data_IF_418045571182
#
_entry.id   IF_418045571182
#
_cell.length_a   1.000
_cell.length_b   1.000
_cell.length_c   1.000
_cell.angle_alpha   90.00
_cell.angle_beta   90.00
_cell.angle_gamma   90.00
#
_symmetry.space_group_name_H-M   'P 1'
#
loop_
_entity.id
_entity.type
_entity.pdbx_description
1 polymer ?
#
# COMPACT_ATOMS: atom_id res chain seq x y z
N UNK A 1 -16.00 -7.13 28.50
CA UNK A 1 -15.40 -6.67 27.51
C UNK A 1 -16.30 -6.16 26.60
N UNK A 2 -16.26 -5.06 25.84
CA UNK A 2 -16.91 -4.26 24.63
C UNK A 2 -16.50 -5.18 23.61
N UNK A 3 -17.88 -5.57 22.40
CA UNK A 3 -17.80 -6.90 21.73
C UNK A 3 -17.11 -5.86 20.90
N UNK A 4 -16.54 -6.34 19.56
CA UNK A 4 -15.78 -5.62 18.62
C UNK A 4 -17.24 -4.85 17.54
N UNK A 5 -16.83 -3.77 17.17
CA UNK A 5 -17.77 -3.45 15.99
C UNK A 5 -17.73 -4.35 14.92
N UNK A 6 -19.76 -4.43 14.50
CA UNK A 6 -20.17 -5.02 13.44
C UNK A 6 -21.28 -3.73 12.87
N UNK A 7 -20.84 -4.40 11.23
CA UNK A 7 -22.04 -3.68 10.39
C UNK A 7 -23.50 -4.00 11.07
N UNK A 8 -23.68 -5.10 11.66
CA UNK A 8 -25.24 -5.60 11.62
C UNK A 8 -25.53 -4.74 13.21
N UNK A 9 -24.50 -3.58 13.93
CA UNK A 9 -24.71 -2.97 14.69
C UNK A 9 -25.11 -1.50 14.42
N UNK A 10 -25.34 -1.09 12.98
CA UNK A 10 -26.52 -0.42 12.29
C UNK A 10 -27.94 -0.61 11.83
N UNK A 11 -28.56 0.02 12.23
CA UNK A 11 -30.06 -0.20 11.41
C UNK A 11 -30.12 -0.45 10.47
N UNK A 12 -30.65 -1.61 9.98
CA UNK A 12 -30.40 -2.06 8.10
C UNK A 12 -31.58 -1.13 7.42
N UNK A 13 -32.19 -0.56 7.69
CA UNK A 13 -32.67 0.60 6.80
C UNK A 13 -31.57 1.65 6.24
N UNK A 14 -30.84 1.78 7.16
CA UNK A 14 -29.51 2.86 7.41
C UNK A 14 -28.37 2.13 5.77
N UNK A 15 -28.14 0.90 6.32
CA UNK A 15 -27.04 0.42 5.51
C UNK A 15 -27.69 0.02 4.20
N UNK A 16 -28.70 -0.30 3.95
CA UNK A 16 -29.60 -0.44 2.48
C UNK A 16 -29.42 0.95 1.81
N UNK A 17 -29.63 1.99 2.53
CA UNK A 17 -29.84 3.22 1.90
C UNK A 17 -28.51 4.05 1.27
N UNK A 18 -27.35 3.23 2.35
CA UNK A 18 -25.74 3.90 1.52
C UNK A 18 -25.12 2.77 0.94
N UNK A 19 -25.88 1.53 0.99
CA UNK A 19 -25.87 0.78 -0.42
C UNK A 19 -26.22 1.33 -1.91
N UNK A 20 -27.49 1.93 -1.87
CA UNK A 20 -28.31 2.57 -3.01
C UNK A 20 -27.28 3.79 -3.27
N UNK A 21 -26.27 4.30 -2.85
CA UNK A 21 -25.90 5.89 -2.64
C UNK A 21 -24.41 5.21 -3.54
N UNK A 22 -24.36 3.87 -3.47
CA UNK A 22 -22.62 3.37 -3.79
C UNK A 22 -22.53 2.69 -5.17
N UNK A 23 -21.56 3.71 -5.95
CA UNK A 23 -21.41 2.59 -7.57
C UNK A 23 -20.58 1.79 -7.04
N UNK A 24 -20.48 0.72 -7.19
CA UNK A 24 -19.71 -0.50 -7.38
C UNK A 24 -18.82 -0.75 -8.75
N UNK A 25 -17.37 -0.77 -8.71
CA UNK A 25 -16.79 -1.09 -9.51
C UNK A 25 -15.54 -2.52 -9.47
N UNK A 26 -16.06 -3.46 -10.67
CA UNK A 26 -15.27 -4.56 -10.66
C UNK A 26 -13.98 -4.53 -11.80
N UNK A 27 -13.17 -4.39 -11.13
CA UNK A 27 -11.60 -4.39 -11.96
C UNK A 27 -10.98 -6.29 -12.47
N UNK A 28 -11.57 -6.98 -13.05
CA UNK A 28 -10.98 -7.64 -13.44
C UNK A 28 -9.31 -7.61 -13.89
N UNK A 29 -8.70 -8.55 -13.53
CA UNK A 29 -7.22 -8.85 -13.47
C UNK A 29 -6.83 -9.04 -14.79
N UNK A 30 -6.37 -8.67 -16.02
CA UNK A 30 -5.96 -9.65 -17.08
C UNK A 30 -4.81 -9.61 -17.26
N UNK A 31 -3.28 -8.74 -16.73
CA UNK A 31 -2.57 -9.07 -16.49
C UNK A 31 -1.86 -8.35 -15.79
N UNK A 32 -0.86 -8.15 -14.93
CA UNK A 32 0.01 -7.38 -14.56
C UNK A 32 1.80 -7.22 -14.77
N UNK A 33 1.93 -5.88 -14.99
CA UNK A 33 3.35 -5.60 -15.42
C UNK A 33 3.92 -4.57 -14.21
N UNK A 34 4.88 -5.26 -13.69
CA UNK A 34 5.66 -4.26 -12.71
C UNK A 34 7.00 -4.08 -12.99
N UNK A 35 7.33 -2.31 -12.88
CA UNK A 35 8.43 -1.47 -13.01
C UNK A 35 9.12 -1.12 -11.81
N UNK A 36 10.43 -1.80 -11.42
CA UNK A 36 11.38 -1.63 -10.37
C UNK A 36 12.45 -0.90 -10.61
N UNK A 37 12.30 0.84 -10.09
CA UNK A 37 13.35 1.23 -10.42
C UNK A 37 14.06 1.94 -8.96
N UNK A 38 15.56 0.94 -8.97
CA UNK A 38 15.76 0.64 -7.79
C UNK A 38 17.46 1.23 -7.87
N UNK A 39 18.35 1.72 -8.32
CA UNK A 39 19.22 2.35 -8.49
C UNK A 39 20.16 1.44 -9.60
N UNK A 40 19.71 0.29 -9.96
CA UNK A 40 20.34 -0.64 -10.43
C UNK A 40 21.38 -0.37 -11.33
N UNK A 41 21.19 0.72 -12.41
CA UNK A 41 21.92 1.50 -13.33
C UNK A 41 23.23 2.31 -12.53
N UNK A 42 23.22 2.04 -11.40
CA UNK A 42 24.81 2.65 -10.53
C UNK A 42 25.64 2.22 -9.98
N UNK A 43 26.78 2.30 -10.18
CA UNK A 43 27.90 1.82 -9.55
C UNK A 43 27.52 1.33 -7.74
N UNK A 44 28.22 0.06 -7.25
CA UNK A 44 27.56 -0.25 -6.32
C UNK A 44 27.93 0.55 -4.63
N UNK A 45 28.86 1.86 -4.62
CA UNK A 45 29.46 2.56 -3.98
C UNK A 45 28.13 3.35 -4.04
N UNK A 46 27.48 3.84 -4.56
CA UNK A 46 26.63 4.78 -4.75
C UNK A 46 25.37 4.26 -4.56
N UNK A 47 24.51 2.42 -5.06
CA UNK A 47 23.87 1.86 -3.88
C UNK A 47 23.64 2.10 -2.88
N UNK A 48 24.95 1.08 -2.47
CA UNK A 48 25.17 1.42 -1.05
C UNK A 48 24.49 2.77 -0.48
N UNK A 49 25.21 4.21 -0.70
CA UNK A 49 24.90 5.38 0.02
C UNK A 49 23.44 5.84 -0.23
N UNK A 50 22.98 5.09 -1.36
CA UNK A 50 20.99 5.34 -1.40
C UNK A 50 20.48 4.99 -0.26
N UNK A 51 21.07 3.24 -0.16
CA UNK A 51 20.43 2.43 0.98
C UNK A 51 20.58 2.72 2.10
N UNK A 52 21.93 3.56 2.95
CA UNK A 52 22.26 3.89 4.04
C UNK A 52 21.50 4.71 4.01
N UNK A 53 21.26 5.68 3.31
CA UNK A 53 20.42 7.17 3.26
C UNK A 53 18.45 6.87 3.82
N UNK A 54 18.11 6.02 3.23
CA UNK A 54 17.19 5.02 3.05
C UNK A 54 16.48 4.37 4.23
N UNK A 55 17.41 3.76 4.93
CA UNK A 55 17.24 3.48 6.12
C UNK A 55 17.52 4.08 7.37
N UNK A 56 17.85 5.19 7.40
CA UNK A 56 18.10 5.91 8.12
C UNK A 56 17.23 7.37 8.28
N UNK A 57 16.45 7.28 7.22
CA UNK A 57 15.31 8.60 6.44
C UNK A 57 14.37 8.08 7.44
N UNK A 58 13.50 9.04 7.99
CA UNK A 58 12.40 8.93 8.19
C UNK A 58 11.33 8.41 7.21
N UNK A 59 10.22 7.80 8.11
CA UNK A 59 9.18 6.98 7.09
C UNK A 59 9.34 5.59 6.52
N UNK A 60 7.75 5.31 6.91
CA UNK A 60 7.95 3.60 6.19
C UNK A 60 8.02 3.50 4.99
N UNK A 61 8.30 4.10 4.26
CA UNK A 61 8.53 4.30 2.66
C UNK A 61 10.09 4.29 2.43
N UNK A 62 10.52 4.81 2.91
CA UNK A 62 12.53 5.39 3.10
C UNK A 62 12.50 3.50 3.52
N UNK A 63 12.46 2.75 4.30
CA UNK A 63 12.83 1.70 5.04
C UNK A 63 12.23 0.38 3.81
N UNK A 64 11.17 1.22 3.08
CA UNK A 64 10.15 -0.02 2.63
C UNK A 64 11.12 -0.18 1.31
N UNK A 65 11.85 0.75 0.63
CA UNK A 65 12.44 1.11 -0.36
C UNK A 65 13.79 0.87 -0.26
N UNK A 66 14.52 0.62 1.07
CA UNK A 66 15.85 0.28 1.08
C UNK A 66 15.65 -1.04 0.92
N UNK A 67 14.77 -1.45 1.46
CA UNK A 67 14.78 -3.23 0.60
C UNK A 67 14.91 -3.98 -0.22
N UNK A 68 14.59 -3.10 -0.91
CA UNK A 68 14.62 -3.20 -2.79
C UNK A 68 16.05 -2.69 -3.36
N UNK A 69 16.78 -2.09 -2.67
CA UNK A 69 17.75 -1.51 -3.34
C UNK A 69 18.71 -2.72 -2.87
N UNK A 70 19.20 -3.27 -4.04
CA UNK A 70 20.63 -4.81 -3.82
C UNK A 70 21.51 -3.90 -4.31
#
# INVERSE_FOLDING_TARGET
MVAPWSVDDAPTEFTERLVQAIVGVEIKIEALTGKLKASQNQPERNRAGVKDGLETGEGAQNRAMAKLIS
#
